data_IF_172894992083
#
_entry.id   IF_172894992083
#
_cell.length_a   1.000
_cell.length_b   1.000
_cell.length_c   1.000
_cell.angle_alpha   90.00
_cell.angle_beta   90.00
_cell.angle_gamma   90.00
#
_symmetry.space_group_name_H-M   'P 1'
#
loop_
_entity.id
_entity.type
_entity.pdbx_description
1 polymer ?
#
# COMPACT_ATOMS: atom_id res chain seq x y z
N UNK A 1 12.36 -23.23 -77.46
CA UNK A 1 10.79 -23.40 -77.44
C UNK A 1 10.26 -21.87 -77.35
N UNK A 2 9.40 -21.21 -77.88
CA UNK A 2 9.36 -19.80 -78.03
C UNK A 2 7.54 -19.73 -77.84
N UNK A 3 7.19 -18.35 -77.18
CA UNK A 3 6.23 -17.84 -77.22
C UNK A 3 4.53 -18.11 -77.96
N UNK A 4 3.69 -17.86 -77.11
CA UNK A 4 3.58 -16.52 -76.72
C UNK A 4 1.76 -16.41 -75.78
N UNK A 5 1.67 -15.24 -74.56
CA UNK A 5 0.85 -13.89 -74.75
C UNK A 5 -0.90 -14.55 -75.22
N UNK A 6 -1.70 -13.37 -74.58
CA UNK A 6 -2.69 -12.89 -74.98
C UNK A 6 -4.04 -12.98 -73.62
N UNK A 7 -3.90 -11.54 -72.92
CA UNK A 7 -4.66 -10.27 -72.92
C UNK A 7 -6.73 -10.90 -73.56
N UNK A 8 -6.95 -9.84 -72.57
CA UNK A 8 -8.79 -9.68 -72.78
C UNK A 8 -9.25 -8.92 -71.38
N UNK A 9 -9.54 -7.60 -71.25
CA UNK A 9 -10.14 -6.97 -71.88
C UNK A 9 -11.71 -6.88 -71.30
N UNK A 10 -12.26 -6.31 -69.81
CA UNK A 10 -13.92 -6.23 -69.78
C UNK A 10 -14.23 -5.40 -68.62
N UNK A 11 -14.79 -4.18 -69.36
CA UNK A 11 -15.30 -3.05 -67.98
C UNK A 11 -17.05 -3.34 -67.88
N UNK A 12 -17.30 -2.54 -66.59
CA UNK A 12 -17.99 -2.03 -66.24
C UNK A 12 -19.81 -2.51 -66.85
N UNK A 13 -20.91 -2.41 -66.20
CA UNK A 13 -21.15 -0.92 -65.37
C UNK A 13 -22.51 -1.65 -64.25
N UNK A 14 -22.31 -0.37 -63.59
CA UNK A 14 -23.57 0.47 -62.81
C UNK A 14 -25.13 -0.27 -62.56
N UNK A 15 -25.53 -0.64 -61.51
CA UNK A 15 -26.82 -0.55 -61.28
C UNK A 15 -27.84 0.10 -60.22
N UNK A 16 -27.84 1.51 -60.02
CA UNK A 16 -28.89 1.50 -59.05
C UNK A 16 -30.49 1.38 -59.50
N UNK A 17 -30.76 1.42 -58.90
CA UNK A 17 -32.61 1.60 -58.75
C UNK A 17 -33.18 0.65 -57.21
N UNK A 18 -33.51 1.62 -56.19
CA UNK A 18 -34.56 2.10 -55.61
C UNK A 18 -35.85 1.24 -55.65
N UNK A 19 -36.52 1.23 -54.45
CA UNK A 19 -37.60 1.40 -54.15
C UNK A 19 -38.17 1.23 -52.59
N UNK A 20 -39.35 1.85 -51.90
CA UNK A 20 -39.67 1.72 -50.97
C UNK A 20 -40.99 1.04 -50.45
N UNK A 21 -40.87 1.25 -48.95
CA UNK A 21 -41.95 0.23 -48.10
C UNK A 21 -43.62 1.00 -48.31
N UNK A 22 -44.29 -0.13 -47.62
CA UNK A 22 -44.48 0.32 -46.36
C UNK A 22 -45.59 -1.07 -45.39
N UNK A 23 -45.56 -0.26 -44.16
CA UNK A 23 -46.70 -0.46 -43.09
C UNK A 23 -46.58 -1.82 -42.54
N UNK A 24 -46.69 -1.72 -41.06
CA UNK A 24 -47.81 -2.15 -40.22
C UNK A 24 -48.45 -2.71 -39.48
N UNK A 25 -47.89 -3.03 -37.98
CA UNK A 25 -48.53 -3.72 -36.93
C UNK A 25 -48.13 -3.42 -35.56
N UNK A 26 -48.24 -2.18 -34.23
CA UNK A 26 -49.41 -2.18 -33.52
C UNK A 26 -48.82 -3.90 -32.60
N UNK A 27 -48.45 -3.48 -31.14
CA UNK A 27 -48.75 -3.23 -30.22
C UNK A 27 -47.97 -3.07 -29.20
N UNK A 28 -47.32 -2.58 -27.81
CA UNK A 28 -47.98 -2.27 -26.53
C UNK A 28 -46.96 -1.16 -26.05
N UNK A 29 -47.78 0.40 -25.95
CA UNK A 29 -47.45 1.11 -24.86
C UNK A 29 -47.47 0.53 -23.54
N UNK A 30 -47.03 0.94 -22.71
CA UNK A 30 -46.86 1.23 -21.27
C UNK A 30 -47.30 2.44 -20.92
N UNK A 31 -48.35 3.24 -20.47
CA UNK A 31 -48.43 4.57 -20.38
C UNK A 31 -48.47 4.80 -18.87
N UNK A 32 -47.60 6.02 -18.33
CA UNK A 32 -47.46 6.71 -16.83
C UNK A 32 -46.10 5.82 -16.40
N UNK A 33 -45.43 7.31 -15.47
CA UNK A 33 -46.31 8.39 -15.14
C UNK A 33 -44.64 9.41 -15.02
N UNK A 34 -44.93 10.70 -15.39
CA UNK A 34 -44.37 12.04 -14.73
C UNK A 34 -43.17 12.08 -14.26
N UNK A 35 -42.77 12.78 -15.29
CA UNK A 35 -41.30 13.82 -14.89
C UNK A 35 -41.99 14.68 -13.53
N UNK A 36 -40.99 14.29 -12.71
CA UNK A 36 -40.88 15.44 -11.63
C UNK A 36 -39.51 16.02 -12.12
N UNK A 37 -39.18 16.92 -12.46
CA UNK A 37 -38.65 18.14 -12.69
C UNK A 37 -39.44 19.10 -11.64
N UNK A 38 -39.21 19.12 -10.28
CA UNK A 38 -39.63 19.71 -8.85
C UNK A 38 -38.36 20.13 -8.31
N UNK A 39 -37.49 21.53 -8.57
CA UNK A 39 -37.73 22.61 -7.76
C UNK A 39 -37.04 22.07 -6.30
N UNK A 40 -36.04 21.66 -5.90
CA UNK A 40 -35.31 21.67 -5.19
C UNK A 40 -34.46 23.17 -4.84
N UNK A 41 -34.81 23.71 -4.20
CA UNK A 41 -34.04 25.04 -4.01
C UNK A 41 -33.07 24.84 -2.88
N UNK A 42 -31.82 24.69 -3.31
CA UNK A 42 -30.73 24.28 -2.71
C UNK A 42 -30.45 25.32 -1.57
N UNK A 43 -31.36 25.64 -0.64
CA UNK A 43 -30.99 26.32 0.20
C UNK A 43 -29.38 25.32 0.83
N UNK A 44 -28.62 25.84 0.49
CA UNK A 44 -27.10 25.65 1.17
C UNK A 44 -27.59 25.49 2.47
N UNK A 45 -28.82 24.98 2.83
CA UNK A 45 -27.91 24.36 4.68
C UNK A 45 -26.73 23.67 5.57
N UNK A 46 -26.07 24.91 4.89
CA UNK A 46 -24.74 24.74 6.17
C UNK A 46 -25.02 24.03 7.13
N UNK A 47 -24.27 23.05 7.19
CA UNK A 47 -24.64 21.78 7.99
C UNK A 47 -23.98 22.05 9.34
N UNK A 48 -25.00 22.27 10.47
CA UNK A 48 -25.17 22.79 11.45
C UNK A 48 -24.00 21.91 12.76
N UNK A 49 -23.75 20.78 12.49
CA UNK A 49 -22.07 20.41 12.76
C UNK A 49 -21.04 21.19 12.15
N UNK A 50 -21.04 21.57 11.43
CA UNK A 50 -19.83 22.39 10.62
C UNK A 50 -20.04 24.34 11.07
N UNK A 51 -21.59 24.34 11.49
CA UNK A 51 -21.28 26.32 11.99
C UNK A 51 -21.68 25.90 13.04
N UNK A 52 -21.36 24.97 14.00
CA UNK A 52 -21.20 25.28 15.38
C UNK A 52 -19.62 26.26 15.65
N UNK A 53 -19.86 27.06 16.67
CA UNK A 53 -18.93 27.64 17.65
C UNK A 53 -17.51 27.12 17.74
N UNK A 54 -17.88 25.36 18.46
CA UNK A 54 -16.95 24.20 18.21
C UNK A 54 -16.23 23.83 17.36
N UNK A 55 -16.72 23.48 16.27
CA UNK A 55 -16.27 22.83 15.44
C UNK A 55 -15.47 24.16 14.40
N UNK A 56 -15.94 25.43 14.48
CA UNK A 56 -14.72 25.97 13.77
C UNK A 56 -13.76 26.38 14.44
N UNK A 57 -13.97 26.23 16.01
CA UNK A 57 -12.70 26.44 16.86
C UNK A 57 -11.94 25.51 16.96
N UNK A 58 -12.18 24.07 16.35
CA UNK A 58 -11.38 22.88 15.96
C UNK A 58 -11.00 22.66 15.15
N UNK A 59 -11.40 23.29 13.49
CA UNK A 59 -11.05 23.36 12.29
C UNK A 59 -9.92 24.35 12.32
N UNK A 60 -10.07 25.16 13.09
CA UNK A 60 -9.47 26.47 12.93
C UNK A 60 -8.23 25.99 13.72
N UNK A 61 -8.29 25.27 14.51
CA UNK A 61 -6.82 24.56 15.60
C UNK A 61 -5.78 23.62 14.86
N UNK A 62 -5.68 24.22 13.39
CA UNK A 62 -4.35 23.55 12.72
C UNK A 62 -3.38 25.16 12.85
N UNK A 63 -2.42 24.89 13.66
CA UNK A 63 -0.81 26.00 13.88
C UNK A 63 -0.31 25.84 12.27
N UNK A 64 -0.76 26.95 11.44
CA UNK A 64 -0.19 27.41 10.52
C UNK A 64 0.82 28.62 10.95
N UNK A 65 1.84 28.90 11.02
CA UNK A 65 2.70 29.80 11.74
C UNK A 65 2.70 30.71 10.15
N UNK A 66 1.58 31.74 9.97
CA UNK A 66 1.48 32.55 9.32
C UNK A 66 0.58 33.70 9.25
N UNK A 67 1.45 34.87 9.73
CA UNK A 67 1.06 36.18 9.70
C UNK A 67 -0.16 36.83 9.91
N UNK A 68 -0.80 38.01 10.74
CA UNK A 68 -1.30 38.99 11.01
C UNK A 68 -2.96 38.60 11.93
N UNK A 69 -2.50 39.72 13.03
CA UNK A 69 -3.57 39.52 14.00
C UNK A 69 -2.95 39.12 15.41
N UNK A 70 -2.80 40.64 16.59
CA UNK A 70 -4.22 41.42 16.65
C UNK A 70 -4.87 41.10 17.59
N UNK A 71 -4.12 40.76 19.34
CA UNK A 71 -5.19 40.44 20.23
C UNK A 71 -4.45 40.88 21.82
N UNK A 72 -5.22 42.37 21.81
CA UNK A 72 -6.33 42.27 22.72
C UNK A 72 -5.50 42.15 23.67
N UNK A 73 -5.12 42.80 25.05
CA UNK A 73 -5.36 43.27 26.26
C UNK A 73 -6.61 43.14 26.89
N UNK A 74 -6.86 42.63 27.93
CA UNK A 74 -8.36 43.25 28.68
C UNK A 74 -7.97 44.14 29.09
N UNK A 75 -8.90 44.73 29.05
CA UNK A 75 -8.83 46.47 29.36
C UNK A 75 -9.43 46.21 31.29
N UNK A 76 -8.80 46.98 31.72
CA UNK A 76 -9.11 47.22 33.03
C UNK A 76 -9.43 48.45 33.40
N UNK A 77 -10.14 49.45 33.53
CA UNK A 77 -10.35 50.49 33.57
C UNK A 77 -9.69 51.26 34.72
N UNK A 78 -9.50 52.55 34.97
CA UNK A 78 -8.99 52.87 35.87
C UNK A 78 -9.58 54.63 35.45
N UNK A 79 -10.46 54.58 36.30
CA UNK A 79 -10.86 56.02 36.02
C UNK A 79 -9.72 57.06 36.82
N UNK A 80 -9.10 57.80 35.77
CA UNK A 80 -8.85 59.43 36.08
C UNK A 80 -9.21 60.08 36.39
N UNK A 81 -9.29 60.57 37.92
CA UNK A 81 -9.50 61.58 38.86
C UNK A 81 -8.56 62.89 38.52
N UNK A 82 -8.85 63.83 37.80
CA UNK A 82 -8.13 65.17 37.57
C UNK A 82 -7.64 65.29 39.22
N UNK A 83 -6.21 65.29 39.68
CA UNK A 83 -5.46 65.63 40.82
C UNK A 83 -4.67 66.34 40.79
N UNK A 84 -4.20 67.43 40.94
CA UNK A 84 -3.78 68.64 40.60
C UNK A 84 -1.99 68.46 41.37
N UNK A 85 -0.92 67.92 41.14
CA UNK A 85 0.59 68.97 41.82
C UNK A 85 1.50 67.01 41.86
N UNK A 86 2.27 67.22 41.19
CA UNK A 86 3.64 66.58 41.71
C UNK A 86 4.49 66.37 40.92
N UNK A 87 5.91 66.57 40.69
CA UNK A 87 7.19 66.13 39.86
C UNK A 87 7.75 64.56 40.32
N UNK A 88 7.42 63.92 39.98
CA UNK A 88 7.57 62.41 40.53
C UNK A 88 7.28 61.32 39.32
N UNK A 89 7.20 62.01 37.92
CA UNK A 89 6.82 61.07 37.08
C UNK A 89 7.74 60.22 35.36
N UNK A 90 9.02 60.20 35.55
CA UNK A 90 9.94 60.20 34.41
C UNK A 90 10.95 58.92 34.65
N UNK A 91 10.24 57.98 35.54
CA UNK A 91 10.87 56.57 35.98
C UNK A 91 9.88 55.66 35.10
N UNK A 92 8.55 55.68 34.89
CA UNK A 92 7.94 54.05 34.71
C UNK A 92 7.91 54.49 33.01
N UNK A 93 8.38 55.56 32.14
CA UNK A 93 7.61 55.71 31.15
C UNK A 93 9.26 54.44 30.15
N UNK A 94 10.31 54.79 31.08
CA UNK A 94 11.25 53.75 29.55
C UNK A 94 11.16 52.38 30.22
N UNK A 95 10.55 51.88 31.28
CA UNK A 95 10.38 50.35 31.53
C UNK A 95 9.93 49.82 30.21
N UNK A 96 8.74 50.24 29.76
CA UNK A 96 7.64 49.64 29.07
C UNK A 96 8.33 49.82 27.58
N UNK A 97 9.16 50.83 27.40
CA UNK A 97 9.97 50.97 26.05
C UNK A 97 11.13 49.80 25.78
N UNK A 98 11.80 49.41 27.05
CA UNK A 98 12.90 48.44 26.92
C UNK A 98 12.11 47.09 26.77
N UNK A 99 10.92 46.85 27.23
CA UNK A 99 10.33 45.24 27.12
C UNK A 99 10.13 45.35 25.80
N UNK A 100 9.18 46.36 25.15
CA UNK A 100 9.08 46.04 23.26
C UNK A 100 10.21 45.54 22.67
N UNK A 101 11.41 46.45 22.79
CA UNK A 101 12.77 45.97 22.08
C UNK A 101 13.10 44.81 22.44
N UNK A 102 13.45 44.27 23.51
CA UNK A 102 13.69 43.04 23.36
C UNK A 102 12.72 41.60 23.26
N UNK A 103 11.47 41.93 22.99
CA UNK A 103 10.60 40.98 22.18
C UNK A 103 10.60 40.92 20.99
N UNK A 104 11.04 42.36 20.47
CA UNK A 104 11.35 41.97 18.70
C UNK A 104 13.08 41.82 18.51
N UNK A 105 13.71 42.08 19.13
CA UNK A 105 14.75 41.08 18.92
C UNK A 105 14.58 39.05 19.24
N UNK A 106 14.19 39.19 20.15
CA UNK A 106 13.71 37.35 20.17
C UNK A 106 13.08 36.89 19.08
N UNK A 107 11.99 38.04 18.03
CA UNK A 107 11.59 37.32 17.26
C UNK A 107 12.26 37.69 16.09
N UNK A 108 13.65 38.50 15.98
CA UNK A 108 14.27 38.59 14.56
C UNK A 108 15.36 37.37 15.11
N UNK A 109 16.03 36.88 15.87
CA UNK A 109 16.25 35.70 15.99
C UNK A 109 15.91 34.49 15.96
N UNK A 110 14.19 34.45 16.06
CA UNK A 110 13.67 33.42 16.12
C UNK A 110 13.45 32.97 14.40
N UNK A 111 13.37 34.24 13.85
CA UNK A 111 13.34 34.18 12.10
C UNK A 111 14.92 33.58 11.33
N UNK A 112 16.20 33.97 11.48
CA UNK A 112 17.20 33.68 11.50
C UNK A 112 17.14 32.34 11.78
N UNK A 113 17.58 31.96 13.00
CA UNK A 113 17.38 29.86 13.57
C UNK A 113 16.58 29.40 12.48
N UNK A 114 15.17 29.94 11.99
CA UNK A 114 14.35 29.21 11.00
C UNK A 114 14.79 29.48 9.64
N UNK A 115 15.46 30.42 9.09
CA UNK A 115 16.72 30.57 8.03
C UNK A 115 17.66 29.22 7.95
N UNK A 116 18.32 29.29 8.92
CA UNK A 116 19.10 28.96 9.30
C UNK A 116 19.27 27.00 9.46
N UNK A 117 18.19 26.95 9.86
CA UNK A 117 17.70 25.19 10.14
C UNK A 117 18.01 24.61 8.73
N UNK A 118 18.64 23.47 9.05
CA UNK A 118 19.12 22.74 7.94
C UNK A 118 17.49 22.13 7.42
N UNK A 119 17.58 21.40 6.14
CA UNK A 119 16.24 21.57 5.34
C UNK A 119 15.78 20.15 5.85
N UNK A 120 14.63 20.10 6.07
CA UNK A 120 14.01 19.01 7.08
C UNK A 120 14.20 18.11 5.89
N UNK A 121 14.77 16.44 6.86
CA UNK A 121 15.26 15.37 6.37
C UNK A 121 13.90 14.44 6.15
N UNK A 122 13.51 13.49 5.52
CA UNK A 122 12.57 12.84 5.17
C UNK A 122 11.49 12.38 6.39
N UNK A 123 11.98 12.30 7.59
CA UNK A 123 11.63 11.88 9.28
C UNK A 123 11.10 13.34 9.75
N UNK A 124 11.29 14.31 9.30
CA UNK A 124 10.67 15.40 9.75
C UNK A 124 9.61 15.64 8.97
N UNK A 125 8.98 15.39 7.70
CA UNK A 125 7.57 15.88 7.66
C UNK A 125 6.47 15.06 7.14
N UNK A 126 6.93 13.55 8.50
CA UNK A 126 5.74 12.58 8.68
C UNK A 126 5.03 12.39 7.82
N UNK A 127 5.62 12.15 5.84
CA UNK A 127 4.95 11.33 4.86
C UNK A 127 5.57 10.62 4.61
N UNK A 128 5.23 9.60 3.97
CA UNK A 128 5.49 8.28 3.37
C UNK A 128 6.48 8.50 2.23
N UNK A 129 7.75 7.47 2.32
CA UNK A 129 8.73 7.84 0.85
C UNK A 129 8.80 6.64 0.84
N UNK A 130 9.63 6.57 -0.57
CA UNK A 130 9.85 5.32 -1.19
C UNK A 130 11.53 5.10 -0.15
N UNK A 131 12.49 5.96 -0.12
CA UNK A 131 13.41 5.20 0.74
C UNK A 131 13.12 4.79 2.04
N UNK A 132 12.22 5.58 2.68
CA UNK A 132 11.50 4.66 4.21
C UNK A 132 10.86 3.10 3.38
N UNK A 133 10.00 2.97 2.68
CA UNK A 133 9.79 1.48 1.99
C UNK A 133 10.77 0.67 1.83
N UNK A 134 11.72 1.03 1.00
CA UNK A 134 12.91 0.20 0.29
C UNK A 134 13.69 0.14 1.91
N UNK A 135 14.17 0.97 2.97
CA UNK A 135 14.88 0.66 3.56
C UNK A 135 13.65 -0.33 4.67
N UNK A 136 13.09 -0.01 5.31
CA UNK A 136 12.13 -1.08 5.89
C UNK A 136 11.91 -2.38 5.79
N UNK A 137 11.55 -2.28 4.07
CA UNK A 137 11.81 -3.84 3.08
C UNK A 137 13.09 -4.69 3.58
N UNK A 138 14.46 -3.84 2.83
CA UNK A 138 15.60 -4.54 3.41
C UNK A 138 15.95 -4.66 4.88
N UNK A 139 15.49 -3.87 5.75
CA UNK A 139 15.47 -4.60 7.53
C UNK A 139 14.77 -5.67 7.31
N UNK A 140 13.63 -5.73 7.05
CA UNK A 140 12.88 -7.08 7.29
C UNK A 140 13.38 -8.50 6.72
N UNK A 141 13.86 -8.32 5.30
CA UNK A 141 14.38 -9.21 4.72
C UNK A 141 15.80 -9.60 4.94
N UNK A 142 16.97 -9.26 5.57
CA UNK A 142 17.88 -9.00 6.11
C UNK A 142 17.38 -9.79 7.53
N UNK A 143 16.43 -9.57 8.23
CA UNK A 143 16.14 -10.53 9.13
C UNK A 143 15.37 -11.60 8.94
N UNK A 144 14.93 -11.65 7.96
CA UNK A 144 14.76 -13.39 7.27
C UNK A 144 15.70 -13.90 7.13
N UNK A 145 16.88 -13.30 6.59
CA UNK A 145 17.75 -14.53 5.97
C UNK A 145 18.46 -14.98 7.34
N UNK A 146 18.66 -14.07 8.42
CA UNK A 146 18.86 -14.06 9.88
C UNK A 146 18.69 -14.98 10.36
N UNK A 147 17.60 -15.31 9.99
CA UNK A 147 16.44 -15.61 11.22
C UNK A 147 16.32 -17.44 10.31
N UNK A 148 16.55 -17.15 9.15
CA UNK A 148 17.08 -18.74 7.95
C UNK A 148 18.41 -18.68 8.59
N UNK A 149 19.32 -18.52 8.69
CA UNK A 149 20.54 -18.92 8.98
C UNK A 149 20.18 -19.85 10.66
N UNK A 150 19.95 -19.20 11.42
CA UNK A 150 19.59 -20.20 12.68
C UNK A 150 18.46 -21.08 12.55
N UNK A 151 17.46 -20.64 11.90
CA UNK A 151 17.02 -21.98 11.42
C UNK A 151 17.15 -23.23 10.88
N UNK A 152 18.18 -22.80 10.05
CA UNK A 152 18.98 -24.33 9.14
C UNK A 152 19.99 -24.41 10.21
N UNK A 153 20.51 -23.76 11.39
CA UNK A 153 21.25 -24.18 12.34
C UNK A 153 20.94 -25.36 13.18
N UNK A 154 19.61 -24.79 13.72
CA UNK A 154 18.50 -25.56 14.59
C UNK A 154 16.91 -26.01 13.89
N UNK A 155 16.84 -26.90 13.28
CA UNK A 155 15.28 -26.94 12.10
C UNK A 155 14.35 -27.70 13.12
N UNK A 156 14.66 -27.79 14.40
CA UNK A 156 13.56 -28.12 15.49
C UNK A 156 12.92 -26.78 15.98
N UNK A 157 13.74 -25.70 16.28
CA UNK A 157 12.93 -24.04 16.26
C UNK A 157 11.66 -23.98 14.95
N UNK A 158 12.16 -24.75 13.31
CA UNK A 158 11.45 -24.58 12.78
C UNK A 158 9.85 -24.35 12.56
N UNK A 159 9.66 -25.68 13.57
CA UNK A 159 8.04 -25.35 13.66
C UNK A 159 7.50 -24.42 14.65
N UNK A 160 8.44 -24.07 15.46
CA UNK A 160 7.93 -22.84 16.38
C UNK A 160 7.92 -21.59 15.67
N UNK A 161 9.35 -21.68 14.50
CA UNK A 161 8.72 -20.53 13.76
C UNK A 161 7.97 -20.27 12.94
N UNK A 162 7.60 -21.61 12.75
CA UNK A 162 5.75 -21.39 11.39
C UNK A 162 4.79 -20.93 12.03
N UNK A 163 4.64 -21.48 13.39
CA UNK A 163 3.56 -21.06 14.33
C UNK A 163 3.41 -20.02 14.85
N UNK A 164 4.46 -19.45 15.09
CA UNK A 164 4.89 -18.01 16.04
C UNK A 164 4.43 -17.12 14.62
N UNK A 165 4.95 -17.41 13.62
CA UNK A 165 4.62 -16.71 12.59
C UNK A 165 3.72 -16.14 11.87
N UNK A 166 2.71 -17.62 11.77
CA UNK A 166 1.57 -17.43 11.25
C UNK A 166 0.70 -16.85 12.53
N UNK A 167 1.20 -17.19 13.58
CA UNK A 167 -0.05 -16.11 15.01
C UNK A 167 0.56 -14.77 14.36
N UNK A 168 1.33 -14.33 14.51
CA UNK A 168 2.11 -13.29 13.76
C UNK A 168 0.93 -11.79 12.80
N UNK A 169 1.84 -13.38 11.66
CA UNK A 169 0.75 -12.79 10.42
C UNK A 169 -0.87 -12.35 10.86
N UNK A 170 -1.61 -13.27 11.53
CA UNK A 170 -2.88 -13.38 11.46
C UNK A 170 -2.96 -11.68 12.37
N UNK A 171 -1.96 -11.84 13.69
CA UNK A 171 -2.81 -10.51 14.56
C UNK A 171 -1.99 -9.54 13.96
N UNK A 172 -1.04 -9.53 12.84
CA UNK A 172 -0.68 -7.88 12.24
C UNK A 172 -1.90 -7.67 10.93
N UNK A 173 -2.72 -8.68 10.49
CA UNK A 173 -3.67 -8.51 9.42
C UNK A 173 -4.85 -8.21 10.20
N UNK A 174 -5.19 -8.55 11.23
CA UNK A 174 -5.95 -7.75 12.06
C UNK A 174 -6.23 -6.33 12.96
N UNK A 175 -4.73 -5.97 12.84
CA UNK A 175 -4.14 -4.81 13.50
C UNK A 175 -4.78 -3.32 12.88
N UNK A 176 -5.28 -2.43 13.20
CA UNK A 176 -5.26 -1.23 12.61
C UNK A 176 -4.27 -0.32 12.59
N UNK A 177 -3.22 -0.48 13.41
CA UNK A 177 -2.23 0.44 13.23
C UNK A 177 -1.13 -0.53 13.08
N UNK A 178 0.15 0.21 12.01
CA UNK A 178 1.43 -1.11 12.02
C UNK A 178 2.42 -0.63 13.10
N UNK A 179 3.08 -1.30 13.22
CA UNK A 179 3.86 -1.85 14.56
C UNK A 179 4.72 -2.38 14.16
N UNK A 180 6.33 -1.42 13.89
CA UNK A 180 7.74 -1.99 13.82
C UNK A 180 7.72 -3.40 14.36
N UNK A 181 7.76 -3.42 15.61
CA UNK A 181 8.32 -4.54 16.39
C UNK A 181 7.59 -5.73 16.18
N UNK A 182 6.10 -6.02 15.59
CA UNK A 182 5.57 -7.00 15.40
C UNK A 182 6.41 -7.50 14.31
N UNK A 183 6.08 -6.55 13.21
CA UNK A 183 6.84 -6.40 11.69
C UNK A 183 7.97 -7.33 11.76
N UNK A 184 9.17 -6.80 12.39
CA UNK A 184 9.94 -7.62 12.73
C UNK A 184 10.48 -8.80 13.26
N UNK A 185 9.43 -9.02 14.16
CA UNK A 185 8.81 -10.43 15.26
C UNK A 185 8.81 -11.42 14.35
N UNK A 186 7.68 -10.89 13.38
CA UNK A 186 7.37 -11.86 12.15
C UNK A 186 8.06 -12.45 11.11
N UNK A 187 9.12 -11.19 11.11
CA UNK A 187 10.24 -11.46 9.58
C UNK A 187 11.48 -12.63 10.48
N UNK A 188 11.59 -12.51 11.65
CA UNK A 188 12.43 -13.04 12.41
C UNK A 188 12.25 -14.56 12.72
N UNK A 189 10.91 -14.83 13.14
CA UNK A 189 10.32 -15.96 12.87
C UNK A 189 9.75 -16.97 11.49
N UNK A 190 9.56 -16.02 11.25
CA UNK A 190 9.12 -16.48 9.18
C UNK A 190 10.56 -17.01 8.92
N UNK A 191 11.87 -16.22 8.84
CA UNK A 191 13.02 -16.42 8.82
C UNK A 191 13.44 -17.97 9.36
N UNK A 192 13.36 -17.78 10.63
CA UNK A 192 13.47 -19.53 11.09
C UNK A 192 12.96 -20.77 10.51
N UNK A 193 11.33 -20.60 10.30
CA UNK A 193 10.95 -21.48 9.67
C UNK A 193 11.34 -21.91 7.88
N UNK A 194 11.37 -21.10 7.71
CA UNK A 194 12.34 -20.80 5.99
C UNK A 194 13.21 -21.72 5.99
N UNK A 195 14.46 -21.19 6.97
CA UNK A 195 15.69 -22.09 7.27
C UNK A 195 15.61 -23.00 7.29
N UNK A 196 14.74 -24.02 8.59
CA UNK A 196 14.37 -25.04 8.86
C UNK A 196 13.70 -25.94 7.70
N UNK A 197 12.92 -25.04 6.80
CA UNK A 197 12.55 -25.72 5.59
C UNK A 197 13.30 -26.35 4.43
N UNK A 198 14.07 -24.75 4.75
CA UNK A 198 15.06 -24.66 3.31
C UNK A 198 15.98 -26.35 3.72
N UNK A 199 16.48 -26.44 4.74
CA UNK A 199 17.41 -27.08 4.96
C UNK A 199 16.87 -29.08 5.27
N UNK A 200 15.92 -28.99 5.57
CA UNK A 200 15.18 -30.56 5.33
C UNK A 200 15.21 -30.75 3.96
N UNK A 201 14.49 -29.69 3.05
CA UNK A 201 14.71 -29.95 1.70
C UNK A 201 16.00 -30.18 0.90
N UNK A 202 16.89 -29.34 1.27
CA UNK A 202 18.39 -29.24 0.79
C UNK A 202 19.12 -31.07 1.31
N UNK A 203 18.89 -31.18 2.28
CA UNK A 203 19.11 -32.57 2.42
C UNK A 203 18.49 -33.61 1.77
N UNK A 204 17.43 -33.72 1.14
CA UNK A 204 16.85 -34.16 0.13
C UNK A 204 17.24 -34.25 -1.47
N UNK A 205 17.09 -33.07 -1.76
CA UNK A 205 17.25 -32.00 -2.84
C UNK A 205 18.63 -30.65 -3.15
N UNK A 206 19.78 -31.72 -3.25
CA UNK A 206 20.81 -30.65 -3.30
C UNK A 206 21.00 -29.44 -4.33
N UNK A 207 21.34 -28.59 -3.90
CA UNK A 207 20.97 -27.49 -4.37
C UNK A 207 19.97 -26.93 -4.92
N UNK A 208 18.57 -27.23 -4.30
CA UNK A 208 17.76 -26.90 -4.58
C UNK A 208 17.11 -25.19 -3.88
N UNK A 209 17.73 -24.70 -2.56
CA UNK A 209 17.92 -23.73 -2.62
C UNK A 209 18.36 -22.45 -3.16
N UNK A 210 19.72 -22.66 -3.36
CA UNK A 210 20.18 -21.68 -4.29
C UNK A 210 19.19 -21.17 -5.69
N UNK A 211 18.81 -22.69 -6.58
CA UNK A 211 17.92 -22.27 -7.43
C UNK A 211 16.57 -22.02 -7.09
N UNK A 212 15.98 -21.82 -5.80
CA UNK A 212 14.86 -21.38 -5.63
C UNK A 212 14.87 -19.81 -4.99
N UNK A 213 15.93 -19.31 -4.72
CA UNK A 213 16.52 -17.61 -4.31
C UNK A 213 16.42 -17.13 -5.75
N UNK A 214 17.39 -18.19 -6.73
CA UNK A 214 17.73 -17.42 -8.13
C UNK A 214 16.44 -17.04 -8.86
N UNK A 215 15.83 -17.77 -8.94
CA UNK A 215 13.86 -17.88 -9.48
C UNK A 215 12.95 -16.53 -8.83
N UNK A 216 13.09 -16.64 -7.40
CA UNK A 216 12.26 -15.40 -6.61
C UNK A 216 13.62 -14.39 -7.07
N UNK A 217 14.42 -14.26 -6.94
CA UNK A 217 15.10 -12.86 -7.39
C UNK A 217 15.00 -12.26 -8.60
N UNK A 218 14.35 -13.37 -9.60
CA UNK A 218 14.37 -13.08 -11.23
C UNK A 218 13.56 -12.44 -11.28
N UNK A 219 12.30 -13.45 -10.99
CA UNK A 219 11.02 -12.90 -10.86
C UNK A 219 10.41 -11.56 -9.93
N UNK A 220 11.18 -11.85 -9.16
CA UNK A 220 10.82 -10.02 -8.30
C UNK A 220 11.98 -8.85 -8.70
N UNK A 221 12.93 -9.14 -9.42
CA UNK A 221 13.66 -8.55 -10.68
C UNK A 221 12.94 -7.70 -12.08
N UNK A 222 12.12 -8.75 -12.88
CA UNK A 222 11.03 -9.07 -13.87
C UNK A 222 10.63 -8.45 -13.47
N UNK A 223 9.32 -8.77 -12.59
CA UNK A 223 8.34 -7.83 -11.98
C UNK A 223 8.19 -6.49 -11.76
N UNK A 224 9.25 -6.00 -11.15
CA UNK A 224 9.71 -4.35 -10.57
C UNK A 224 10.16 -3.89 -11.89
N UNK A 225 11.03 -4.32 -13.08
CA UNK A 225 10.96 -3.71 -14.42
C UNK A 225 9.83 -3.61 -14.45
N UNK A 226 8.75 -4.38 -15.22
CA UNK A 226 7.63 -4.00 -15.35
C UNK A 226 6.83 -3.30 -14.91
N UNK A 227 6.36 -3.23 -13.70
CA UNK A 227 6.26 -2.21 -12.90
C UNK A 227 6.77 -0.96 -12.93
N UNK A 228 8.14 -0.73 -13.24
CA UNK A 228 9.00 0.84 -13.26
C UNK A 228 8.56 0.91 -14.92
N UNK A 229 8.50 0.41 -15.56
CA UNK A 229 8.22 0.89 -16.74
C UNK A 229 6.92 1.66 -17.19
N UNK A 230 5.58 1.70 -16.21
CA UNK A 230 4.75 2.18 -16.40
C UNK A 230 3.62 1.85 -17.13
N UNK A 231 4.01 0.53 -17.95
CA UNK A 231 3.11 -0.04 -18.36
C UNK A 231 2.05 -0.53 -17.93
N UNK A 232 2.88 -1.53 -17.33
CA UNK A 232 2.23 -2.85 -16.18
C UNK A 232 1.44 -1.76 -14.80
N UNK A 233 0.51 -1.99 -15.40
CA UNK A 233 -0.76 -1.27 -13.78
C UNK A 233 -1.65 -2.04 -12.78
N UNK A 234 -1.55 -2.17 -11.86
CA UNK A 234 -3.18 -3.23 -11.61
C UNK A 234 -4.27 -2.49 -11.91
N UNK A 235 -5.91 -3.31 -12.60
CA UNK A 235 -6.76 -2.79 -12.83
C UNK A 235 -7.60 -2.84 -11.64
N UNK A 236 -8.75 -2.41 -11.38
CA UNK A 236 -9.69 -2.81 -10.49
C UNK A 236 -10.69 -4.00 -10.81
N UNK A 237 -10.63 -4.38 -11.91
CA UNK A 237 -11.49 -5.56 -12.19
C UNK A 237 -11.04 -6.38 -11.50
N UNK A 238 -9.28 -6.51 -12.07
CA UNK A 238 -7.98 -7.45 -12.16
C UNK A 238 -7.85 -7.91 -10.69
N UNK A 239 -7.38 -6.79 -9.84
CA UNK A 239 -7.97 -6.73 -8.56
C UNK A 239 -8.59 -7.56 -7.50
N UNK A 240 -10.21 -7.08 -8.11
CA UNK A 240 -11.17 -7.93 -7.46
C UNK A 240 -11.76 -9.78 -7.65
N UNK A 241 -10.99 -9.92 -8.96
CA UNK A 241 -10.78 -11.13 -9.30
C UNK A 241 -9.88 -12.26 -8.86
N UNK A 242 -8.47 -11.26 -8.47
CA UNK A 242 -7.35 -11.58 -7.73
C UNK A 242 -7.78 -12.35 -6.51
N UNK A 243 -8.10 -10.70 -5.26
CA UNK A 243 -9.00 -11.34 -4.44
C UNK A 243 -9.77 -12.10 -4.33
N UNK A 244 -10.36 -12.88 -5.14
CA UNK A 244 -11.58 -14.16 -5.03
C UNK A 244 -10.49 -15.06 -5.03
N UNK A 245 -9.44 -15.23 -6.21
CA UNK A 245 -8.63 -16.26 -6.03
C UNK A 245 -7.46 -16.39 -4.83
N UNK A 246 -7.13 -15.42 -4.80
CA UNK A 246 -6.24 -15.65 -3.20
C UNK A 246 -6.91 -15.52 -2.68
N UNK A 247 -8.18 -15.77 -2.03
CA UNK A 247 -9.32 -16.29 -0.79
C UNK A 247 -9.14 -17.52 -1.08
N UNK A 248 -9.33 -17.95 -2.38
CA UNK A 248 -9.69 -19.10 -2.81
C UNK A 248 -8.40 -20.37 -2.35
N UNK A 249 -7.31 -19.81 -2.68
CA UNK A 249 -5.93 -20.62 -2.72
C UNK A 249 -6.01 -20.20 -1.00
N UNK A 250 -6.27 -19.30 -0.47
CA UNK A 250 -5.84 -19.56 1.12
C UNK A 250 -7.11 -20.26 1.87
N UNK A 251 -7.82 -20.62 1.31
CA UNK A 251 -8.78 -21.67 2.35
C UNK A 251 -8.54 -22.70 1.66
N UNK A 252 -7.96 -23.28 0.33
CA UNK A 252 -7.47 -24.29 0.35
C UNK A 252 -6.65 -25.07 0.72
N UNK A 253 -5.27 -23.79 0.89
CA UNK A 253 -4.37 -23.58 1.76
C UNK A 253 -4.35 -24.26 3.12
N UNK A 254 -5.35 -23.65 4.04
CA UNK A 254 -6.12 -24.05 5.33
C UNK A 254 -6.94 -25.60 5.13
N UNK A 255 -7.13 -26.15 4.32
CA UNK A 255 -7.99 -27.62 4.40
C UNK A 255 -6.78 -28.39 4.43
N UNK A 256 -5.95 -28.23 3.59
CA UNK A 256 -4.73 -29.12 2.88
C UNK A 256 -3.92 -28.95 4.58
N UNK A 257 -3.39 -28.23 5.18
CA UNK A 257 -2.65 -27.70 6.29
C UNK A 257 -3.43 -28.15 7.52
N UNK A 258 -4.70 -28.26 7.88
CA UNK A 258 -5.62 -29.16 8.70
C UNK A 258 -5.89 -31.02 7.98
N UNK A 259 -5.93 -31.12 6.79
CA UNK A 259 -6.22 -32.79 6.47
C UNK A 259 -4.26 -33.14 7.07
N UNK A 260 -3.31 -32.23 6.35
CA UNK A 260 -1.63 -32.50 6.86
C UNK A 260 -1.95 -32.74 8.48
N UNK A 261 -2.52 -32.15 9.37
CA UNK A 261 -2.27 -32.16 10.64
C UNK A 261 -2.90 -33.34 11.24
N UNK A 262 -3.57 -33.70 10.48
CA UNK A 262 -4.77 -35.33 11.00
C UNK A 262 -4.01 -36.26 10.73
N UNK A 263 -3.33 -36.05 9.86
CA UNK A 263 -2.40 -37.30 9.17
C UNK A 263 -2.89 -38.07 8.26
N UNK A 264 -3.98 -37.31 7.50
CA UNK A 264 -4.89 -38.01 6.51
C UNK A 264 -4.20 -38.58 4.90
N UNK A 265 -2.65 -37.64 4.91
CA UNK A 265 -1.66 -37.73 3.93
C UNK A 265 -0.81 -37.94 4.25
N UNK A 266 -0.05 -39.19 3.34
CA UNK A 266 1.07 -39.46 3.56
C UNK A 266 2.10 -38.51 2.97
N UNK A 267 1.88 -37.42 1.79
CA UNK A 267 2.71 -37.01 1.28
C UNK A 267 2.59 -35.16 1.98
N UNK A 268 4.19 -35.31 1.84
CA UNK A 268 5.41 -34.06 2.24
C UNK A 268 4.75 -32.80 2.13
N UNK A 269 3.52 -32.43 1.12
CA UNK A 269 3.00 -31.57 0.38
C UNK A 269 1.39 -31.54 1.23
N UNK A 270 1.07 -32.71 1.65
CA UNK A 270 -0.60 -33.66 1.34
C UNK A 270 -1.37 -33.60 0.28
N UNK A 271 -2.15 -32.91 0.12
CA UNK A 271 -3.00 -32.77 -1.18
C UNK A 271 -2.70 -32.03 -2.28
N UNK A 272 -1.04 -31.09 -2.44
CA UNK A 272 -0.56 -30.78 -3.07
C UNK A 272 0.54 -30.88 -3.26
N UNK A 273 0.82 -32.70 -3.44
CA UNK A 273 1.78 -33.81 -3.95
C UNK A 273 1.30 -33.94 -5.31
N UNK A 274 2.27 -34.47 -6.62
CA UNK A 274 2.59 -34.62 -7.59
C UNK A 274 1.63 -33.89 -8.47
N UNK A 275 1.46 -34.16 -9.83
CA UNK A 275 1.27 -33.49 -10.93
C UNK A 275 0.15 -32.47 -10.51
N UNK A 276 -0.86 -32.66 -9.53
CA UNK A 276 -1.90 -31.86 -9.17
C UNK A 276 -1.57 -30.42 -8.08
N UNK A 277 -0.17 -30.84 -7.63
CA UNK A 277 0.75 -29.79 -7.08
C UNK A 277 1.37 -29.28 -7.97
N UNK A 278 1.88 -29.47 -8.25
CA UNK A 278 2.70 -28.66 -9.43
C UNK A 278 1.90 -27.42 -10.73
N UNK A 279 0.33 -28.12 -10.75
CA UNK A 279 -1.00 -27.22 -11.15
C UNK A 279 -0.80 -25.80 -10.54
N UNK A 280 -1.34 -26.34 -9.04
CA UNK A 280 -1.73 -25.65 -7.87
C UNK A 280 -0.42 -24.40 -7.83
N UNK A 281 1.17 -25.01 -7.46
CA UNK A 281 2.16 -24.20 -7.38
C UNK A 281 2.51 -23.00 -8.81
N UNK A 282 2.08 -23.31 -9.83
CA UNK A 282 2.06 -22.66 -10.83
C UNK A 282 1.32 -21.57 -10.98
N UNK A 283 0.07 -21.79 -10.54
CA UNK A 283 -1.28 -20.81 -10.53
C UNK A 283 -0.47 -19.74 -9.14
N UNK A 284 -0.43 -20.97 -8.43
CA UNK A 284 -0.06 -19.65 -6.79
C UNK A 284 1.11 -19.09 -7.26
N UNK A 285 2.27 -19.26 -7.88
CA UNK A 285 3.19 -18.33 -8.62
C UNK A 285 3.11 -17.12 -8.82
N UNK A 286 1.67 -17.57 -10.22
CA UNK A 286 1.17 -16.32 -11.03
C UNK A 286 0.55 -15.87 -10.01
N UNK A 287 -0.11 -16.08 -8.97
CA UNK A 287 -0.78 -15.00 -7.74
C UNK A 287 0.17 -14.25 -6.85
N UNK A 288 1.10 -15.14 -6.52
CA UNK A 288 2.49 -14.23 -5.61
C UNK A 288 3.08 -13.25 -6.41
N UNK A 289 3.21 -13.80 -8.26
CA UNK A 289 3.72 -12.22 -8.96
C UNK A 289 2.58 -11.35 -9.07
N UNK A 290 1.98 -11.64 -9.77
CA UNK A 290 0.79 -10.66 -9.40
C UNK A 290 0.62 -9.39 -8.18
N UNK A 291 0.74 -10.51 -6.81
CA UNK A 291 0.72 -9.48 -5.62
C UNK A 291 1.89 -8.97 -5.49
N UNK A 292 2.90 -9.00 -5.76
CA UNK A 292 4.36 -8.15 -5.92
C UNK A 292 4.03 -6.59 -6.65
N UNK A 293 3.01 -6.68 -7.68
CA UNK A 293 2.44 -5.57 -8.67
C UNK A 293 1.60 -5.40 -7.73
N UNK A 294 0.84 -5.72 -7.02
CA UNK A 294 -0.05 -4.61 -6.30
C UNK A 294 0.96 -4.06 -5.23
N UNK A 295 1.91 -4.66 -4.01
CA UNK A 295 2.25 -4.25 -3.35
C UNK A 295 2.97 -3.04 -3.83
N UNK A 296 3.77 -2.86 -4.73
CA UNK A 296 4.22 -1.45 -5.36
C UNK A 296 3.31 -0.82 -5.99
N UNK A 297 1.92 -0.94 -6.12
CA UNK A 297 1.51 0.12 -6.23
C UNK A 297 0.19 0.50 -5.04
N UNK A 298 0.80 -0.10 -4.23
CA UNK A 298 -0.08 0.37 -2.98
C UNK A 298 0.95 1.33 -2.38
N UNK A 299 2.57 0.59 -2.64
CA UNK A 299 3.56 1.69 -2.41
C UNK A 299 3.39 2.95 -3.07
N UNK A 300 3.51 3.07 -4.38
CA UNK A 300 3.16 4.30 -5.16
C UNK A 300 2.02 5.20 -5.19
N UNK A 301 1.21 4.42 -4.46
CA UNK A 301 -0.11 5.12 -3.87
C UNK A 301 0.01 5.84 -2.82
N UNK A 302 0.21 5.22 -2.04
CA UNK A 302 1.22 5.62 -0.56
C UNK A 302 2.10 7.15 -0.47
N UNK A 303 2.76 6.42 -1.08
CA UNK A 303 3.79 7.54 -1.65
C UNK A 303 3.21 8.94 -2.45
N UNK A 304 2.30 9.06 -3.51
CA UNK A 304 1.49 10.05 -4.31
C UNK A 304 0.39 10.68 -3.23
N UNK A 305 -0.37 10.03 -2.39
CA UNK A 305 -0.95 10.86 -1.30
C UNK A 305 -0.28 11.11 -0.25
N UNK A 306 0.85 11.01 -0.53
CA UNK A 306 1.08 11.42 1.09
C UNK A 306 0.39 11.12 2.18
N UNK A 307 0.89 9.52 2.47
CA UNK A 307 0.02 8.99 3.30
C UNK A 307 1.31 9.13 4.80
N UNK A 308 0.54 9.32 5.94
CA UNK A 308 1.53 9.01 7.12
C UNK A 308 2.48 8.47 7.52
N UNK A 309 4.25 8.40 7.54
CA UNK A 309 4.94 7.47 7.00
C UNK A 309 5.38 5.99 8.07
N UNK A 310 4.06 6.36 8.99
CA UNK A 310 3.69 4.57 9.50
C UNK A 310 3.05 3.66 8.84
N UNK A 311 2.29 4.43 7.55
CA UNK A 311 2.25 3.19 7.02
C UNK A 311 3.13 2.35 5.88
N UNK A 312 4.31 3.27 5.39
CA UNK A 312 5.53 2.62 5.19
C UNK A 312 6.12 1.21 6.03
N UNK A 313 5.34 1.03 6.60
CA UNK A 313 5.86 -0.26 7.25
C UNK A 313 4.59 -1.49 7.09
N UNK A 314 3.78 -1.13 7.01
CA UNK A 314 2.61 -1.68 6.26
C UNK A 314 2.57 -2.55 4.82
N UNK A 315 3.47 -1.94 3.85
CA UNK A 315 3.63 -2.19 2.91
C UNK A 315 4.67 -2.99 3.03
N UNK A 316 5.87 -2.07 3.25
CA UNK A 316 7.37 -3.23 3.78
C UNK A 316 7.04 -4.61 4.28
N UNK A 317 6.02 -4.69 4.95
CA UNK A 317 5.35 -6.40 5.60
C UNK A 317 4.63 -6.39 4.26
N UNK A 318 3.95 -6.10 3.88
CA UNK A 318 2.80 -6.56 2.59
C UNK A 318 4.36 -7.27 1.50
N UNK A 319 5.01 -6.28 1.05
CA UNK A 319 6.20 -7.26 0.18
C UNK A 319 7.41 -7.70 0.82
N UNK A 320 7.60 -8.09 2.28
CA UNK A 320 8.22 -8.99 3.08
C UNK A 320 7.44 -10.24 2.81
N UNK A 321 5.79 -10.75 3.87
CA UNK A 321 5.03 -11.62 2.99
C UNK A 321 4.97 -12.09 1.65
N UNK A 322 4.95 -11.31 0.67
CA UNK A 322 4.68 -11.81 -0.53
C UNK A 322 6.21 -12.13 -1.04
N UNK A 323 7.39 -11.77 -0.96
CA UNK A 323 8.25 -12.66 -1.10
C UNK A 323 8.36 -13.80 -0.46
N UNK A 324 8.55 -14.11 0.46
CA UNK A 324 8.73 -15.18 1.07
C UNK A 324 7.75 -16.07 0.87
N UNK A 325 6.23 -15.99 0.16
CA UNK A 325 5.11 -16.63 -0.30
C UNK A 325 5.91 -17.45 -1.20
N UNK A 326 6.37 -16.33 -2.51
CA UNK A 326 6.76 -16.57 -3.58
C UNK A 326 8.06 -17.60 -3.44
N UNK A 327 8.79 -17.58 -2.37
CA UNK A 327 9.87 -18.40 -1.74
C UNK A 327 9.53 -19.64 -1.85
N UNK A 328 8.94 -20.15 -0.73
CA UNK A 328 8.10 -21.18 -0.32
C UNK A 328 7.76 -21.62 -1.53
N UNK A 329 6.71 -20.99 -2.68
CA UNK A 329 5.85 -21.66 -3.88
C UNK A 329 6.98 -22.17 -4.98
N UNK A 330 7.74 -21.24 -4.97
CA UNK A 330 8.77 -22.18 -6.35
C UNK A 330 10.21 -23.53 -5.31
N UNK A 331 10.11 -23.14 -4.37
CA UNK A 331 10.69 -24.44 -3.68
C UNK A 331 10.12 -25.40 -3.56
N UNK A 332 8.12 -25.64 -3.26
CA UNK A 332 7.76 -26.65 -3.25
C UNK A 332 7.71 -27.27 -5.30
N UNK A 333 7.62 -25.97 -5.76
CA UNK A 333 7.68 -26.70 -7.38
C UNK A 333 8.27 -27.40 -7.81
N UNK A 334 9.85 -26.90 -7.65
CA UNK A 334 10.90 -27.19 -7.65
C UNK A 334 11.21 -28.72 -6.89
N UNK A 335 10.90 -29.17 -5.44
CA UNK A 335 10.53 -29.87 -5.23
C UNK A 335 10.08 -31.03 -5.42
N UNK A 336 8.70 -30.70 -6.11
CA UNK A 336 7.75 -31.76 -6.68
C UNK A 336 8.54 -32.11 -7.97
N UNK A 337 8.79 -30.92 -8.74
CA UNK A 337 9.63 -31.48 -9.86
C UNK A 337 10.77 -32.97 -10.10
N UNK A 338 11.42 -32.59 -8.65
CA UNK A 338 13.03 -33.51 -8.91
C UNK A 338 12.20 -34.70 -7.94
N UNK A 339 11.43 -34.73 -7.12
CA UNK A 339 10.72 -35.94 -6.52
C UNK A 339 9.84 -37.17 -7.23
N UNK A 340 9.70 -36.36 -8.66
CA UNK A 340 8.70 -37.05 -10.00
C UNK A 340 9.87 -37.33 -10.43
N UNK A 341 11.10 -38.04 -10.59
CA UNK A 341 12.36 -37.94 -11.18
C UNK A 341 13.22 -39.19 -9.90
#
# INVERSE_FOLDING_TARGET
MTCPDARGTGRLPDRKTSRRPPTGASRRRSPGAVRAESIVKEHTVANPVMNSRNFQEQMGGGQQPGWYGGGQQTQQDPHMQQGQGGPYGQQYQDQYAATQYAQQQGREQRLEDMYNAPAAHAGDTGRMTYNDIIGKTGMCLVLVVVGAVVGWMFPSIGIVGAIVGLVLGLVNSFKKEPSAPLILAYAGAQGLFLGALSMMLEYQFSGIVIQAVLATLSVFAVVLALYSSGKFRPTPKMTKIFMVAMLGYLAFSLVNLVVSLLGVTDGMFGLRDGPIGLIIGAIAVLLASYSLVMDFNMAEQGVRNGAPQKYSWTVAFGLTVTLIWLYVEILRIIAILRSND
#
